data_IF_317431734768
#
_entry.id   IF_317431734768
#
_cell.length_a   1.000
_cell.length_b   1.000
_cell.length_c   1.000
_cell.angle_alpha   90.00
_cell.angle_beta   90.00
_cell.angle_gamma   90.00
#
_symmetry.space_group_name_H-M   'P 1'
#
loop_
_entity.id
_entity.type
_entity.pdbx_description
1 polymer ?
#
# COMPACT_ATOMS: atom_id res chain seq x y z
N UNK A 1 8.87 3.35 -1.38
CA UNK A 1 7.49 3.72 -0.36
C UNK A 1 8.82 4.31 0.70
N UNK A 2 8.18 5.15 1.63
CA UNK A 2 8.53 6.07 2.73
C UNK A 2 7.85 6.01 3.96
N UNK A 3 8.32 5.46 4.94
CA UNK A 3 7.24 5.63 6.16
C UNK A 3 7.66 6.63 7.03
N UNK A 4 7.11 7.37 7.32
CA UNK A 4 7.12 8.38 8.17
C UNK A 4 6.67 8.31 9.66
N UNK A 5 7.26 7.85 11.07
CA UNK A 5 6.81 7.36 12.17
C UNK A 5 6.81 9.07 13.02
N UNK A 6 5.41 9.47 13.11
CA UNK A 6 5.42 10.45 14.56
C UNK A 6 5.30 10.26 16.07
N UNK A 7 5.27 11.37 16.59
CA UNK A 7 5.58 10.91 18.06
C UNK A 7 3.76 10.12 18.83
N UNK A 8 3.71 9.39 19.58
CA UNK A 8 2.38 8.50 19.97
C UNK A 8 2.90 7.27 20.61
N UNK A 9 1.77 6.69 21.54
CA UNK A 9 2.33 5.62 22.29
C UNK A 9 2.87 4.51 21.67
N UNK A 10 3.75 3.55 21.91
CA UNK A 10 4.29 2.62 21.21
C UNK A 10 2.82 1.85 20.90
N UNK A 11 2.89 1.01 19.70
CA UNK A 11 2.03 0.18 19.13
C UNK A 11 2.09 -0.88 17.82
N UNK A 12 1.78 -1.74 17.31
CA UNK A 12 1.56 -2.55 16.35
C UNK A 12 0.63 -2.30 15.32
N UNK A 13 1.24 -1.93 14.52
CA UNK A 13 0.41 -1.50 12.79
C UNK A 13 0.64 -2.10 11.76
N UNK A 14 -0.24 -2.05 10.61
CA UNK A 14 0.59 -2.96 9.71
C UNK A 14 0.11 -1.84 8.20
N UNK A 15 1.17 -1.87 7.37
CA UNK A 15 0.61 -1.48 5.96
C UNK A 15 0.11 -2.62 4.91
N UNK A 16 -0.89 -2.44 4.03
CA UNK A 16 -1.14 -3.43 2.93
C UNK A 16 -0.77 -2.76 1.95
N UNK A 17 -0.26 -3.11 1.14
CA UNK A 17 0.30 -2.57 -0.82
C UNK A 17 -0.46 -3.87 -0.86
N UNK A 18 -1.40 -3.38 -2.18
CA UNK A 18 -2.10 -4.10 -3.56
C UNK A 18 -1.69 -4.00 -4.61
N UNK A 19 -1.45 -4.97 -5.20
CA UNK A 19 -0.90 -4.46 -6.54
C UNK A 19 -1.84 -5.35 -7.58
N UNK A 20 -1.64 -4.85 -9.04
CA UNK A 20 -2.17 -5.56 -10.25
C UNK A 20 -1.34 -5.56 -11.23
N UNK A 21 -1.12 -6.18 -12.18
CA UNK A 21 -1.03 -5.60 -13.65
C UNK A 21 -1.12 -4.15 -14.30
N UNK A 22 -0.92 -3.15 -14.45
CA UNK A 22 -1.15 -1.83 -14.91
C UNK A 22 -1.35 -2.47 -16.45
N UNK A 23 -2.90 -1.36 -16.48
CA UNK A 23 -3.48 -1.26 -17.89
C UNK A 23 -2.14 -0.66 -19.31
N UNK A 24 -1.89 -0.98 -20.11
CA UNK A 24 -0.77 -0.86 -21.44
C UNK A 24 -0.79 0.52 -21.06
N UNK A 25 -1.30 1.46 -21.10
CA UNK A 25 -1.49 3.15 -21.37
C UNK A 25 -1.77 3.76 -20.47
N UNK A 26 -2.18 2.98 -19.16
CA UNK A 26 -2.47 3.67 -18.12
C UNK A 26 -1.59 4.95 -17.35
N UNK A 27 -1.97 6.28 -17.41
CA UNK A 27 -0.95 7.23 -17.16
C UNK A 27 -1.74 7.48 -15.62
N UNK A 28 -2.39 6.92 -14.98
CA UNK A 28 -3.05 7.07 -13.48
C UNK A 28 -3.15 6.14 -12.94
N UNK A 29 -2.45 5.86 -11.76
CA UNK A 29 -2.50 4.77 -11.36
C UNK A 29 -3.62 4.73 -10.38
N UNK A 30 -4.42 5.31 -9.58
CA UNK A 30 -5.11 5.88 -8.71
C UNK A 30 -6.75 5.06 -9.87
N UNK A 31 -6.67 5.77 -11.20
CA UNK A 31 -7.74 5.41 -11.71
C UNK A 31 -7.86 4.34 -12.34
N UNK A 32 -6.34 3.44 -12.93
CA UNK A 32 -6.30 2.33 -13.63
C UNK A 32 -6.78 1.21 -12.21
N UNK A 33 -6.23 1.47 -10.86
CA UNK A 33 -6.20 0.57 -9.91
C UNK A 33 -7.73 0.14 -9.27
N UNK A 34 -8.28 1.21 -9.25
CA UNK A 34 -9.69 1.14 -9.13
C UNK A 34 -10.58 0.39 -10.24
N UNK A 35 -10.03 -0.04 -11.43
CA UNK A 35 -10.46 -0.52 -12.80
C UNK A 35 -10.12 -1.97 -12.69
N UNK A 36 -9.38 -2.59 -11.74
CA UNK A 36 -8.57 -4.03 -12.08
C UNK A 36 -8.91 -4.88 -10.94
N UNK A 37 -9.21 -5.94 -11.14
CA UNK A 37 -9.19 -6.54 -9.59
C UNK A 37 -7.67 -6.81 -9.54
N UNK A 38 -7.23 -6.66 -7.86
CA UNK A 38 -5.69 -6.52 -7.54
C UNK A 38 -5.52 -8.36 -7.53
N UNK A 39 -4.21 -8.85 -7.74
CA UNK A 39 -4.03 -10.00 -8.34
C UNK A 39 -3.24 -10.28 -7.02
N UNK A 40 -2.85 -9.52 -6.43
CA UNK A 40 -2.02 -9.84 -4.42
C UNK A 40 -2.32 -8.39 -3.60
N UNK A 41 -1.50 -9.01 -2.44
CA UNK A 41 -1.11 -7.82 -1.43
C UNK A 41 0.36 -8.32 -1.01
N UNK A 42 1.14 -7.51 -0.48
CA UNK A 42 2.09 -7.74 0.49
C UNK A 42 1.89 -6.78 1.74
N UNK A 43 1.60 -7.25 2.77
CA UNK A 43 1.38 -6.51 4.13
C UNK A 43 2.80 -6.63 4.87
N UNK A 44 3.38 -5.21 5.31
CA UNK A 44 4.51 -4.94 6.24
C UNK A 44 4.03 -4.58 7.29
N UNK A 45 4.74 -5.63 8.59
CA UNK A 45 4.42 -4.77 9.64
C UNK A 45 5.00 -3.65 9.99
N UNK A 46 4.42 -3.11 11.29
CA UNK A 46 4.84 -1.61 11.35
C UNK A 46 4.93 -1.42 12.72
N UNK A 47 5.91 -1.99 13.62
CA UNK A 47 5.95 -2.25 15.35
C UNK A 47 6.95 -0.65 15.65
N UNK A 48 6.05 -0.34 16.41
CA UNK A 48 6.47 0.81 17.11
C UNK A 48 6.39 0.79 18.57
N UNK A 49 7.91 0.42 19.56
CA UNK A 49 8.09 -0.20 20.80
C UNK A 49 8.69 1.07 21.50
#
# INVERSE_FOLDING_TARGET
LEVTRLAGPPKEDKLVIQFAPAPADATDATAAFASVTPAGSVTIPLSAT
#
